data_IF_911362135980
#
_entry.id   IF_911362135980
#
_cell.length_a   1.000
_cell.length_b   1.000
_cell.length_c   1.000
_cell.angle_alpha   90.00
_cell.angle_beta   90.00
_cell.angle_gamma   90.00
#
_symmetry.space_group_name_H-M   'P 1'
#
loop_
_entity.id
_entity.type
_entity.pdbx_description
1 polymer ?
#
# COMPACT_ATOMS: atom_id res chain seq x y z
N UNK A 1 22.78 1.02 -0.75
CA UNK A 1 21.96 0.61 -1.14
C UNK A 1 21.32 1.52 -1.84
N UNK A 2 20.68 1.72 -3.16
CA UNK A 2 19.50 2.44 -3.14
C UNK A 2 18.59 1.91 -3.55
N UNK A 3 17.38 3.11 -3.39
CA UNK A 3 15.92 2.65 -2.86
C UNK A 3 15.23 3.52 -4.40
N UNK A 4 14.50 2.95 -4.79
CA UNK A 4 13.55 3.43 -6.10
C UNK A 4 12.46 3.20 -6.15
N UNK A 5 11.41 4.15 -6.33
CA UNK A 5 10.55 4.44 -7.21
C UNK A 5 9.67 5.72 -7.56
N UNK A 6 8.60 5.04 -8.55
CA UNK A 6 8.02 6.60 -8.98
C UNK A 6 6.35 7.01 -8.43
N UNK A 7 6.35 6.13 -7.49
CA UNK A 7 4.55 6.11 -6.92
C UNK A 7 4.38 7.93 -6.70
N UNK A 8 3.70 8.33 -7.20
CA UNK A 8 2.78 9.66 -6.83
C UNK A 8 1.50 9.54 -6.29
N UNK A 9 1.00 8.32 -6.18
CA UNK A 9 -0.17 8.31 -5.50
C UNK A 9 -0.73 6.57 -5.24
N UNK A 10 -1.32 6.29 -4.76
CA UNK A 10 -1.38 4.91 -4.58
C UNK A 10 -3.12 4.33 -4.80
N UNK A 11 -3.33 2.88 -5.79
CA UNK A 11 -5.00 3.13 -5.54
C UNK A 11 -5.13 1.54 -4.58
N UNK A 12 -3.69 0.81 -4.44
CA UNK A 12 -3.84 -0.34 -4.30
C UNK A 12 -2.07 -0.36 -3.48
N UNK A 13 -1.06 -0.83 -4.41
CA UNK A 13 0.25 -1.50 -3.61
C UNK A 13 0.85 -1.26 -4.65
N UNK A 14 2.18 -0.62 -4.51
CA UNK A 14 2.89 -0.54 -5.48
C UNK A 14 4.66 -1.22 -5.02
N UNK A 15 5.52 -1.40 -6.18
CA UNK A 15 6.80 -1.78 -5.65
C UNK A 15 8.38 -0.46 -5.44
N UNK A 16 8.29 -0.86 -4.46
CA UNK A 16 9.57 -0.34 -3.95
C UNK A 16 10.80 -1.32 -4.69
N UNK A 17 11.96 -0.30 -5.52
CA UNK A 17 12.86 -1.54 -5.61
C UNK A 17 14.03 -1.03 -5.13
N UNK A 18 14.68 -1.95 -4.54
CA UNK A 18 15.86 -2.07 -3.47
C UNK A 18 16.94 -2.60 -4.51
N UNK A 19 18.49 -2.23 -4.50
CA UNK A 19 19.43 -2.59 -5.36
C UNK A 19 20.52 -2.22 -4.18
N UNK A 20 21.51 -3.50 -4.19
CA UNK A 20 22.44 -3.20 -2.99
C UNK A 20 23.80 -3.40 -3.94
N UNK A 21 25.26 -3.46 -3.49
CA UNK A 21 26.32 -3.89 -3.88
C UNK A 21 26.16 -5.38 -3.94
N UNK A 22 27.04 -6.08 -5.04
CA UNK A 22 27.21 -7.18 -4.88
C UNK A 22 28.87 -7.49 -4.41
N UNK A 23 28.26 -8.06 -3.32
CA UNK A 23 29.46 -8.23 -2.03
C UNK A 23 29.71 -10.01 -2.07
N UNK A 24 31.05 -10.26 -2.98
CA UNK A 24 31.33 -11.81 -2.79
C UNK A 24 31.57 -11.72 -0.93
N UNK A 25 30.88 -12.92 -0.69
CA UNK A 25 31.02 -13.30 0.82
C UNK A 25 31.35 -15.11 0.79
N UNK A 26 32.84 -15.05 1.26
CA UNK A 26 33.08 -16.52 1.09
C UNK A 26 32.31 -17.53 2.30
N UNK A 27 31.79 -18.29 2.21
CA UNK A 27 30.94 -19.58 2.78
C UNK A 27 29.15 -18.50 2.89
N UNK A 28 29.28 -18.17 1.72
CA UNK A 28 28.09 -17.92 1.43
C UNK A 28 26.50 -18.36 2.21
N UNK A 29 25.86 -17.88 2.78
CA UNK A 29 24.71 -18.33 3.81
C UNK A 29 23.64 -17.99 3.18
N UNK A 30 23.20 -16.57 2.80
CA UNK A 30 22.39 -15.83 2.39
C UNK A 30 22.34 -14.36 2.32
N UNK A 31 21.22 -13.84 2.04
CA UNK A 31 20.62 -12.50 2.14
C UNK A 31 19.19 -12.70 2.96
N UNK A 32 18.72 -11.56 3.94
CA UNK A 32 17.65 -11.62 4.41
C UNK A 32 16.96 -9.72 3.75
N UNK A 33 16.02 -9.85 3.81
CA UNK A 33 15.84 -8.09 3.17
C UNK A 33 14.54 -8.29 4.43
N UNK A 34 14.61 -6.95 5.01
CA UNK A 34 14.26 -6.91 6.46
C UNK A 34 13.32 -5.28 5.73
N UNK A 35 12.07 -5.15 6.60
CA UNK A 35 11.60 -3.42 6.21
C UNK A 35 11.25 -3.48 7.83
N UNK A 36 10.79 -1.98 8.01
CA UNK A 36 10.21 -1.46 9.44
C UNK A 36 9.43 -0.18 8.90
N UNK A 37 8.72 0.32 9.42
CA UNK A 37 8.34 1.29 9.45
C UNK A 37 8.91 2.47 9.95
N UNK A 38 8.64 3.96 9.97
CA UNK A 38 9.12 5.20 11.22
C UNK A 38 9.04 4.52 12.24
N UNK A 39 7.46 4.53 12.69
CA UNK A 39 7.09 4.23 13.31
C UNK A 39 7.05 3.52 14.32
N UNK A 40 7.80 1.87 13.81
CA UNK A 40 7.87 0.68 14.29
C UNK A 40 9.58 0.29 15.26
N UNK A 41 9.63 -0.25 15.86
CA UNK A 41 11.18 -0.59 16.58
C UNK A 41 11.68 -1.62 15.86
N UNK A 42 10.78 -2.76 15.30
CA UNK A 42 11.15 -3.99 15.32
C UNK A 42 11.22 -4.16 13.57
N UNK A 43 12.24 -4.88 13.53
CA UNK A 43 12.16 -4.98 11.95
C UNK A 43 11.25 -6.73 11.26
N UNK A 44 10.57 -6.46 10.26
CA UNK A 44 9.72 -7.42 9.69
C UNK A 44 10.85 -8.29 8.28
N UNK A 45 10.84 -9.12 8.20
CA UNK A 45 11.45 -10.06 7.53
C UNK A 45 10.77 -10.34 6.18
N UNK A 46 11.04 -9.72 4.99
CA UNK A 46 10.22 -9.61 3.97
C UNK A 46 10.97 -10.88 2.91
N UNK A 47 11.85 -11.09 2.76
CA UNK A 47 12.63 -12.18 2.05
C UNK A 47 14.38 -12.94 2.44
N UNK A 48 14.18 -13.84 2.30
CA UNK A 48 15.22 -14.93 2.77
C UNK A 48 15.64 -14.84 1.05
N UNK A 49 16.99 -14.82 0.30
CA UNK A 49 17.43 -15.48 -1.05
C UNK A 49 18.50 -15.90 -0.54
N UNK A 50 18.45 -17.46 -1.16
CA UNK A 50 19.98 -18.05 -0.88
C UNK A 50 21.02 -18.23 -1.98
N UNK A 51 20.84 -16.87 -3.49
CA UNK A 51 21.73 -16.77 -4.10
C UNK A 51 22.30 -15.80 -4.03
N UNK A 52 23.65 -16.16 -3.99
CA UNK A 52 24.87 -14.56 -3.45
C UNK A 52 24.44 -13.97 -5.04
N UNK A 53 24.56 -13.96 -6.21
CA UNK A 53 24.10 -13.07 -7.05
C UNK A 53 22.77 -12.09 -7.44
N UNK A 54 22.18 -12.39 -6.49
CA UNK A 54 20.83 -11.47 -6.54
C UNK A 54 20.99 -10.33 -5.71
N UNK A 55 20.69 -9.12 -6.36
CA UNK A 55 21.69 -7.66 -6.06
C UNK A 55 20.39 -6.81 -5.90
N UNK A 56 18.89 -7.37 -6.27
CA UNK A 56 17.63 -6.51 -6.38
C UNK A 56 17.00 -7.67 -5.45
N UNK A 57 15.71 -6.99 -4.77
CA UNK A 57 14.38 -7.08 -4.58
C UNK A 57 13.59 -6.11 -4.21
N UNK A 58 12.30 -6.60 -5.19
CA UNK A 58 11.13 -5.43 -5.03
C UNK A 58 10.28 -5.93 -3.31
N UNK A 59 9.91 -4.45 -3.05
CA UNK A 59 8.89 -4.86 -1.74
C UNK A 59 7.34 -4.24 -2.49
N UNK A 60 6.52 -4.95 -2.11
CA UNK A 60 5.44 -4.33 -2.42
C UNK A 60 5.04 -3.17 -1.00
N UNK A 61 4.26 -2.01 -1.67
CA UNK A 61 3.97 -1.23 -0.41
C UNK A 61 2.47 -0.60 -0.52
N UNK A 62 1.91 -0.28 0.87
CA UNK A 62 0.84 0.87 0.62
C UNK A 62 1.11 1.70 1.12
N UNK A 63 -0.01 2.95 1.24
CA UNK A 63 0.47 4.34 1.70
C UNK A 63 0.66 4.70 3.32
N UNK A 64 0.54 3.74 3.87
CA UNK A 64 0.42 4.12 5.72
C UNK A 64 1.37 4.32 5.75
N UNK A 65 2.86 3.71 5.49
CA UNK A 65 4.14 4.26 6.05
C UNK A 65 5.35 4.46 5.51
N UNK A 66 6.47 5.19 5.89
CA UNK A 66 7.44 5.73 5.38
C UNK A 66 8.22 4.31 5.75
N UNK A 67 9.54 3.92 4.85
CA UNK A 67 9.66 2.57 5.37
C UNK A 67 11.48 2.79 5.25
N UNK A 68 12.13 1.95 6.75
CA UNK A 68 13.63 1.69 6.61
C UNK A 68 14.10 0.36 6.22
N UNK A 69 14.62 -0.03 5.22
CA UNK A 69 14.98 -1.41 4.38
C UNK A 69 16.07 -1.33 5.21
N UNK A 70 16.81 -3.67 5.36
CA UNK A 70 17.82 -3.38 5.72
C UNK A 70 18.46 -4.56 5.01
N UNK A 71 19.26 -4.72 3.99
CA UNK A 71 19.67 -5.97 3.68
C UNK A 71 20.61 -6.48 4.35
N UNK A 72 20.92 -7.92 4.73
CA UNK A 72 21.71 -8.47 5.89
C UNK A 72 22.40 -9.58 5.05
N UNK A 73 23.92 -9.78 4.41
CA UNK A 73 24.10 -10.76 4.15
C UNK A 73 24.95 -11.32 5.29
N UNK A 74 24.62 -12.55 5.30
CA UNK A 74 25.28 -13.99 6.40
C UNK A 74 26.00 -14.64 5.56
N UNK A 75 27.02 -15.24 6.51
CA UNK A 75 28.15 -16.40 6.38
C UNK A 75 27.47 -17.85 6.83
N UNK A 76 28.02 -18.71 6.61
CA UNK A 76 27.54 -19.61 7.29
C UNK A 76 27.89 -20.16 8.78
N UNK A 77 29.05 -19.36 8.89
CA UNK A 77 29.47 -19.30 10.68
C UNK A 77 28.28 -18.26 11.19
N UNK A 78 27.80 -17.48 10.75
CA UNK A 78 26.85 -16.46 11.10
C UNK A 78 27.60 -15.17 11.27
N UNK A 79 28.79 -15.04 10.15
CA UNK A 79 29.17 -13.14 10.29
C UNK A 79 28.08 -12.48 9.69
N UNK A 80 27.74 -11.30 10.10
CA UNK A 80 26.32 -10.68 9.21
C UNK A 80 27.43 -9.50 8.32
N UNK A 81 27.31 -9.11 7.07
CA UNK A 81 27.25 -7.33 6.87
C UNK A 81 25.70 -6.82 6.32
N UNK A 82 25.94 -5.44 6.47
CA UNK A 82 24.44 -5.10 6.33
C UNK A 82 24.46 -3.63 5.47
N UNK A 83 23.43 -3.32 4.58
CA UNK A 83 23.33 -2.01 4.40
C UNK A 83 21.86 -1.64 4.51
N UNK A 84 21.63 -0.26 4.85
CA UNK A 84 20.58 0.64 4.63
C UNK A 84 20.07 1.34 4.27
N UNK A 85 19.27 2.01 3.97
CA UNK A 85 18.33 3.46 3.24
C UNK A 85 16.88 3.07 3.60
N UNK A 86 16.76 4.62 3.35
CA UNK A 86 14.87 4.78 3.60
C UNK A 86 14.29 5.28 2.60
N UNK A 87 12.85 5.31 2.26
CA UNK A 87 11.82 5.63 1.35
C UNK A 87 10.84 6.15 2.33
N UNK A 88 10.20 7.16 1.59
CA UNK A 88 8.70 7.78 1.64
C UNK A 88 7.97 7.37 0.72
N UNK A 89 6.89 7.40 1.49
CA UNK A 89 5.17 6.69 0.46
C UNK A 89 4.87 8.16 0.28
N UNK A 90 4.22 8.18 -0.72
CA UNK A 90 2.52 9.57 -0.59
C UNK A 90 1.91 8.81 -0.24
N UNK A 91 1.08 9.55 0.96
CA UNK A 91 -0.18 9.17 0.79
C UNK A 91 -1.14 9.56 -0.22
N UNK A 92 -2.15 8.48 -0.32
CA UNK A 92 -3.26 8.61 -0.50
C UNK A 92 -4.17 9.15 -0.01
N UNK A 93 -5.05 10.88 -0.66
CA UNK A 93 -5.65 11.46 0.06
C UNK A 93 -7.26 11.30 -1.01
N UNK A 94 -7.20 10.64 -1.71
CA UNK A 94 -8.16 10.90 -2.91
C UNK A 94 -8.32 9.80 -3.93
N UNK A 95 -9.74 8.82 -3.81
CA UNK A 95 -9.78 7.71 -4.62
C UNK A 95 -11.04 8.44 -5.77
N UNK A 96 -11.25 8.29 -7.09
CA UNK A 96 -12.14 8.56 -8.29
C UNK A 96 -12.60 7.33 -8.59
N UNK A 97 -14.08 7.86 -8.50
CA UNK A 97 -15.13 6.90 -8.94
C UNK A 97 -15.84 7.21 -10.76
N UNK A 98 -15.83 6.45 -11.41
CA UNK A 98 -15.08 4.93 -11.50
C UNK A 98 -13.68 4.48 -11.82
N UNK A 99 -12.83 5.42 -11.53
CA UNK A 99 -11.62 5.42 -12.74
C UNK A 99 -10.73 4.61 -11.43
N UNK A 100 -10.48 4.66 -10.43
CA UNK A 100 -9.66 3.71 -9.25
C UNK A 100 -10.85 2.26 -9.03
N UNK A 101 -11.75 2.58 -8.94
CA UNK A 101 -12.49 1.37 -7.90
C UNK A 101 -13.96 1.46 -9.32
N UNK A 102 -14.57 0.46 -9.28
CA UNK A 102 -16.15 0.55 -10.21
C UNK A 102 -16.91 0.68 -9.08
N UNK A 103 -16.57 0.47 -8.33
CA UNK A 103 -17.37 0.67 -6.83
C UNK A 103 -16.92 1.70 -5.58
N UNK A 104 -18.09 2.14 -5.20
CA UNK A 104 -17.80 3.86 -3.78
C UNK A 104 -17.55 2.45 -2.82
N UNK A 105 -18.21 1.22 -3.00
CA UNK A 105 -17.88 0.27 -1.02
C UNK A 105 -16.37 -0.05 -1.20
N UNK A 106 -15.88 -0.75 -2.45
CA UNK A 106 -14.49 -0.93 -3.06
C UNK A 106 -13.92 0.23 -2.38
N UNK A 107 -13.76 1.26 -3.39
CA UNK A 107 -12.69 2.30 -2.68
C UNK A 107 -12.97 2.60 -1.43
N UNK A 108 -13.80 2.63 -0.89
CA UNK A 108 -13.94 2.61 1.10
C UNK A 108 -13.33 1.55 1.94
N UNK A 109 -13.48 0.15 1.40
CA UNK A 109 -12.86 -1.08 2.15
C UNK A 109 -11.16 -0.85 1.66
N UNK A 110 -10.68 0.13 0.81
CA UNK A 110 -9.47 0.08 0.60
C UNK A 110 -8.31 0.19 1.27
N UNK A 111 -7.26 -0.22 1.79
CA UNK A 111 -6.48 0.01 2.54
C UNK A 111 -5.88 1.57 2.49
N UNK A 112 -6.03 1.76 1.13
CA UNK A 112 -5.22 3.45 0.79
C UNK A 112 -6.10 4.62 1.24
N UNK A 113 -7.50 4.23 1.57
CA UNK A 113 -8.66 4.91 2.12
C UNK A 113 -8.59 5.13 3.80
N UNK A 114 -7.99 5.95 4.41
CA UNK A 114 -8.50 6.36 5.75
C UNK A 114 -8.95 7.50 6.43
N UNK A 115 -9.26 7.86 7.61
CA UNK A 115 -10.03 8.51 8.54
C UNK A 115 -9.43 10.38 7.56
N UNK A 116 -10.28 11.04 7.44
CA UNK A 116 -10.00 12.20 6.73
C UNK A 116 -9.92 12.30 4.91
N UNK A 117 -9.58 11.00 4.43
CA UNK A 117 -9.40 11.04 3.16
C UNK A 117 -11.20 11.40 2.23
N UNK A 118 -10.78 11.17 1.11
CA UNK A 118 -11.88 11.23 0.28
C UNK A 118 -12.23 10.18 -0.68
N UNK A 119 -13.80 10.36 -1.07
CA UNK A 119 -14.45 9.43 -2.34
C UNK A 119 -15.04 10.53 -3.11
N UNK A 120 -14.19 10.76 -3.89
CA UNK A 120 -14.94 11.14 -5.27
C UNK A 120 -15.98 10.64 -6.54
N UNK A 121 -17.01 10.59 -6.68
CA UNK A 121 -17.98 10.14 -7.32
C UNK A 121 -18.15 11.02 -8.52
N UNK A 122 -17.68 10.42 -9.65
CA UNK A 122 -18.20 10.66 -10.94
C UNK A 122 -19.22 10.87 -11.65
N UNK A 123 -20.17 12.00 -12.32
CA UNK A 123 -21.49 11.51 -12.52
C UNK A 123 -21.98 10.13 -13.43
N UNK A 124 -22.91 9.39 -13.15
CA UNK A 124 -22.97 7.64 -13.09
C UNK A 124 -24.11 7.24 -12.23
N UNK A 125 -24.26 6.10 -12.73
CA UNK A 125 -25.25 5.32 -11.70
C UNK A 125 -24.59 4.10 -10.96
N UNK A 126 -24.46 3.91 -10.28
CA UNK A 126 -23.83 2.77 -9.40
C UNK A 126 -24.65 2.11 -8.25
N UNK A 127 -24.46 0.82 -8.97
CA UNK A 127 -24.97 0.12 -8.29
C UNK A 127 -25.04 -0.57 -6.36
N UNK A 128 -25.37 -0.75 -5.68
CA UNK A 128 -25.17 -1.49 -4.50
C UNK A 128 -25.23 -0.94 -3.21
N UNK A 129 -25.14 -1.03 -1.99
CA UNK A 129 -25.23 -0.77 -0.62
C UNK A 129 -23.59 0.10 -0.23
N UNK A 130 -24.15 1.05 0.01
CA UNK A 130 -22.82 1.76 0.80
C UNK A 130 -23.34 1.27 3.02
N UNK A 131 -22.20 0.71 3.22
CA UNK A 131 -22.33 -0.01 4.64
C UNK A 131 -20.42 1.08 4.80
N UNK A 132 -20.71 2.35 5.67
CA UNK A 132 -19.75 3.24 5.76
C UNK A 132 -19.16 3.59 7.12
N UNK A 133 -19.12 2.50 8.03
CA UNK A 133 -18.98 2.10 9.23
C UNK A 133 -17.19 2.14 9.47
N UNK A 134 -16.10 2.81 10.67
CA UNK A 134 -15.25 2.52 11.33
C UNK A 134 -14.38 3.06 10.31
N UNK A 135 -14.59 4.02 9.24
CA UNK A 135 -13.32 5.33 8.83
C UNK A 135 -14.32 6.48 9.10
N UNK A 136 -13.29 7.73 8.80
CA UNK A 136 -14.25 8.85 9.01
C UNK A 136 -13.63 9.82 7.51
N UNK A 137 -14.53 9.44 6.04
CA UNK A 137 -14.17 8.99 5.00
C UNK A 137 -15.49 10.30 4.17
N UNK A 138 -14.89 11.16 3.58
CA UNK A 138 -15.95 11.78 3.02
C UNK A 138 -16.10 11.73 1.56
N UNK A 139 -17.55 11.09 1.24
CA UNK A 139 -18.11 10.68 0.04
C UNK A 139 -18.62 11.70 -0.62
N UNK A 140 -18.02 11.91 -2.11
CA UNK A 140 -19.01 13.25 -2.60
C UNK A 140 -18.83 13.77 -4.30
N UNK A 141 -20.27 13.50 -4.28
CA UNK A 141 -20.22 13.57 -6.24
C UNK A 141 -19.69 14.84 -6.40
N UNK A 142 -18.52 14.60 -7.62
CA UNK A 142 -17.72 15.62 -7.91
C UNK A 142 -18.54 16.54 -8.63
N UNK A 143 -19.38 16.45 -9.38
CA UNK A 143 -20.08 17.14 -10.38
C UNK A 143 -21.58 17.31 -10.23
N UNK A 144 -21.66 16.96 -8.82
CA UNK A 144 -23.21 17.57 -8.00
C UNK A 144 -24.23 16.18 -7.97
N UNK A 145 -25.23 16.44 -7.22
CA UNK A 145 -26.02 15.10 -7.04
C UNK A 145 -26.79 15.07 -8.25
N UNK A 146 -27.22 15.91 -8.71
CA UNK A 146 -28.53 15.77 -9.92
C UNK A 146 -28.05 14.71 -11.08
N UNK A 147 -26.41 14.87 -11.16
CA UNK A 147 -26.04 13.56 -12.05
C UNK A 147 -25.17 12.52 -11.67
N UNK A 148 -25.35 12.32 -10.68
CA UNK A 148 -25.02 10.76 -9.48
C UNK A 148 -26.13 10.72 -9.19
N UNK A 149 -26.33 8.86 -9.32
CA UNK A 149 -27.36 7.98 -8.20
C UNK A 149 -26.58 6.89 -7.83
N UNK A 150 -27.02 6.31 -6.64
CA UNK A 150 -26.82 5.15 -6.27
C UNK A 150 -28.07 4.17 -6.15
N UNK A 151 -27.86 3.11 -7.06
CA UNK A 151 -29.44 2.59 -6.80
C UNK A 151 -28.84 1.22 -6.00
N UNK A 152 -29.78 0.80 -5.11
CA UNK A 152 -29.95 -0.33 -4.36
C UNK A 152 -30.05 -1.92 -5.12
N UNK A 153 -29.19 -2.68 -4.74
CA UNK A 153 -29.38 -4.14 -5.78
C UNK A 153 -30.31 -4.38 -4.85
N UNK A 154 -31.98 -5.47 -5.71
CA UNK A 154 -32.43 -5.96 -5.79
C UNK A 154 -33.54 -5.46 -4.19
N UNK A 155 -34.25 -4.24 -4.13
CA UNK A 155 -34.73 -3.51 -3.30
C UNK A 155 -33.86 -3.16 -2.04
N UNK A 156 -32.72 -3.77 -1.23
CA UNK A 156 -32.27 -3.40 -0.23
C UNK A 156 -31.39 -1.97 -0.24
N UNK A 157 -31.60 -1.22 1.05
CA UNK A 157 -31.72 0.33 1.04
C UNK A 157 -29.98 0.68 0.15
N UNK A 158 -29.85 1.94 -0.40
CA UNK A 158 -28.56 2.27 -0.51
C UNK A 158 -27.67 2.37 0.42
N UNK A 159 -27.74 3.11 1.43
CA UNK A 159 -26.82 2.92 2.71
C UNK A 159 -27.40 2.73 4.11
N UNK A 160 -26.18 2.17 4.56
CA UNK A 160 -26.46 1.43 5.71
C UNK A 160 -25.57 2.22 6.68
N UNK A 161 -26.22 2.68 7.78
CA UNK A 161 -25.45 3.05 8.95
C UNK A 161 -25.80 2.18 9.89
N UNK A 162 -25.15 0.83 10.06
CA UNK A 162 -25.04 0.24 11.78
C UNK A 162 -24.75 0.98 12.34
N UNK A 163 -25.52 1.46 14.19
CA UNK A 163 -24.71 1.16 15.26
C UNK A 163 -23.87 -0.05 15.40
N UNK A 164 -22.71 0.52 16.00
CA UNK A 164 -21.86 -0.36 16.67
C UNK A 164 -22.27 -0.80 18.12
#
# INVERSE_FOLDING_TARGET
>A
MTIEHSITRLVDSSGVKLTWSEIIVENFSKVTVERRSFADTGWTLRAILSNPLITTYTDMVNDDADFRYRVTLSDIQGNEKWAEGETTIPKTTSLYIPDDYDSIQAAFQSPVIDDGDSILVSPGTYQGTLAILGKNVLIRASDGHEVTTIIASDSNRCLNINNG
#
